data_IF_673081021081
#
_entry.id   IF_673081021081
#
_cell.length_a   1.000
_cell.length_b   1.000
_cell.length_c   1.000
_cell.angle_alpha   90.00
_cell.angle_beta   90.00
_cell.angle_gamma   90.00
#
_symmetry.space_group_name_H-M   'P 1'
#
loop_
_entity.id
_entity.type
_entity.pdbx_description
1 polymer ?
#
# COMPACT_ATOMS: atom_id res chain seq x y z
N UNK A 1 50.68 -4.83 28.48
CA UNK A 1 50.23 -5.83 27.45
C UNK A 1 48.73 -5.67 27.47
N UNK A 2 48.13 -4.97 26.58
CA UNK A 2 46.67 -4.58 25.69
C UNK A 2 46.25 -5.56 24.45
N UNK A 3 45.67 -6.48 24.45
CA UNK A 3 45.19 -7.24 23.19
C UNK A 3 44.77 -6.32 22.48
N UNK A 4 44.66 -6.60 21.01
CA UNK A 4 44.33 -5.91 19.98
C UNK A 4 42.61 -5.76 20.01
N UNK A 5 42.31 -4.46 19.54
CA UNK A 5 41.12 -4.21 18.78
C UNK A 5 40.74 -5.40 17.54
N UNK A 6 40.11 -5.95 17.72
CA UNK A 6 39.88 -7.06 16.37
C UNK A 6 38.46 -5.91 15.51
N UNK A 7 39.37 -5.60 14.68
CA UNK A 7 38.76 -4.92 13.22
C UNK A 7 37.90 -6.25 12.38
N UNK A 8 36.73 -6.09 12.31
CA UNK A 8 36.05 -6.90 11.54
C UNK A 8 36.37 -6.45 9.97
N UNK A 9 36.74 -7.26 9.32
CA UNK A 9 36.86 -7.30 7.88
C UNK A 9 35.02 -6.89 7.47
N UNK A 10 34.86 -6.73 6.26
CA UNK A 10 33.89 -6.38 5.27
C UNK A 10 33.29 -7.88 5.17
N UNK A 11 32.49 -8.43 5.21
CA UNK A 11 32.06 -9.96 5.17
C UNK A 11 31.81 -10.22 3.23
N UNK A 12 33.02 -10.70 2.85
CA UNK A 12 33.21 -10.89 1.39
C UNK A 12 31.91 -11.85 1.35
N UNK A 13 31.15 -11.84 0.39
CA UNK A 13 30.45 -13.14 -0.27
C UNK A 13 30.75 -14.12 -0.32
N UNK A 14 29.85 -15.28 1.10
CA UNK A 14 30.21 -16.56 0.86
C UNK A 14 29.95 -17.00 -0.59
N UNK A 15 31.07 -18.03 -0.49
CA UNK A 15 30.74 -18.79 -2.02
C UNK A 15 29.91 -20.06 -1.87
N UNK A 16 28.95 -20.20 -2.34
CA UNK A 16 27.58 -21.06 -2.27
C UNK A 16 27.95 -22.44 -2.46
N UNK A 17 27.26 -23.50 -2.06
CA UNK A 17 26.92 -25.23 -2.55
C UNK A 17 26.07 -25.01 -3.65
N UNK A 18 26.09 -24.87 -4.62
CA UNK A 18 25.20 -25.62 -6.23
C UNK A 18 24.63 -26.86 -5.37
N UNK A 19 24.97 -28.00 -5.00
CA UNK A 19 24.43 -28.88 -5.05
C UNK A 19 23.21 -28.86 -3.06
N UNK A 20 23.81 -28.13 -2.57
CA UNK A 20 23.04 -27.73 -1.40
C UNK A 20 21.75 -26.88 -1.55
N UNK A 21 22.41 -25.91 -2.93
CA UNK A 21 20.72 -24.91 -2.99
C UNK A 21 20.02 -25.56 -3.88
N UNK A 22 20.40 -26.64 -4.55
CA UNK A 22 18.97 -27.33 -5.46
C UNK A 22 18.12 -28.17 -4.39
N UNK A 23 18.51 -28.78 -3.59
CA UNK A 23 17.78 -28.89 -2.40
C UNK A 23 16.70 -28.36 -1.35
N UNK A 24 17.11 -26.76 -1.50
CA UNK A 24 16.44 -25.55 -0.83
C UNK A 24 15.40 -25.35 -2.06
N UNK A 25 15.95 -25.27 -3.20
CA UNK A 25 15.50 -24.77 -4.70
C UNK A 25 14.05 -25.33 -4.87
N UNK A 26 13.89 -27.03 -4.96
CA UNK A 26 13.08 -27.57 -5.19
C UNK A 26 11.97 -27.81 -4.08
N UNK A 27 12.08 -27.37 -2.67
CA UNK A 27 11.37 -27.38 -1.86
C UNK A 27 10.79 -26.00 -1.85
N UNK A 28 11.17 -24.61 -2.03
CA UNK A 28 11.22 -23.35 -1.81
C UNK A 28 10.70 -22.48 -2.87
N UNK A 29 11.32 -22.86 -4.05
CA UNK A 29 11.32 -22.06 -5.27
C UNK A 29 10.70 -22.39 -6.64
N UNK A 30 10.74 -23.92 -7.09
CA UNK A 30 10.25 -24.42 -7.79
C UNK A 30 8.89 -24.18 -8.63
N UNK A 31 7.99 -24.15 -7.37
CA UNK A 31 6.74 -24.32 -7.79
C UNK A 31 5.84 -22.69 -8.30
N UNK A 32 7.08 -21.93 -8.43
CA UNK A 32 6.99 -20.73 -9.39
C UNK A 32 8.31 -20.81 -10.22
N UNK A 33 9.35 -20.89 -9.99
CA UNK A 33 10.54 -19.99 -10.75
C UNK A 33 10.70 -21.81 -11.96
N UNK A 34 9.93 -23.04 -11.60
CA UNK A 34 10.10 -23.79 -12.33
C UNK A 34 10.93 -24.98 -12.36
N UNK A 35 11.33 -26.15 -12.63
CA UNK A 35 12.25 -27.06 -12.39
C UNK A 35 14.02 -26.87 -13.07
N UNK A 36 13.54 -25.87 -14.66
CA UNK A 36 14.47 -25.78 -15.19
C UNK A 36 15.17 -24.28 -15.12
N UNK A 37 14.22 -23.52 -13.43
CA UNK A 37 14.50 -22.14 -13.68
C UNK A 37 14.08 -21.27 -14.44
N UNK A 38 13.62 -21.87 -15.78
CA UNK A 38 12.38 -20.91 -16.89
C UNK A 38 11.62 -19.85 -16.24
N UNK A 39 10.98 -19.77 -15.40
CA UNK A 39 9.97 -19.02 -14.63
C UNK A 39 8.68 -19.70 -15.24
N UNK A 40 8.25 -20.78 -15.28
CA UNK A 40 7.19 -21.81 -15.67
C UNK A 40 6.97 -22.80 -14.57
N UNK A 41 7.12 -22.45 -13.50
CA UNK A 41 6.79 -23.20 -12.82
C UNK A 41 4.96 -23.49 -12.64
N UNK A 42 4.47 -24.41 -11.99
CA UNK A 42 3.00 -24.94 -12.08
C UNK A 42 2.16 -23.66 -11.04
N UNK A 43 2.61 -22.63 -10.74
CA UNK A 43 2.14 -21.22 -10.27
C UNK A 43 1.99 -20.29 -11.67
N UNK A 44 3.13 -20.15 -12.22
CA UNK A 44 3.40 -19.13 -12.75
C UNK A 44 2.12 -18.26 -13.71
N UNK A 45 1.65 -19.21 -13.94
CA UNK A 45 -0.01 -18.68 -14.95
C UNK A 45 -0.58 -17.79 -13.98
N UNK A 46 -0.60 -17.65 -12.59
CA UNK A 46 -1.37 -16.94 -11.72
C UNK A 46 -0.75 -16.22 -11.10
N UNK A 47 0.47 -15.94 -12.12
CA UNK A 47 1.09 -14.37 -11.21
C UNK A 47 1.49 -13.59 -12.08
N UNK A 48 1.12 -12.09 -11.52
CA UNK A 48 1.88 -10.98 -12.65
C UNK A 48 2.03 -9.70 -11.43
N UNK A 49 3.65 -9.66 -11.90
CA UNK A 49 4.39 -10.24 -12.63
C UNK A 49 4.92 -11.60 -12.74
N UNK A 50 5.08 -12.19 -13.86
CA UNK A 50 5.48 -13.94 -13.97
C UNK A 50 6.63 -13.62 -13.66
N UNK A 51 7.25 -14.82 -13.02
CA UNK A 51 8.27 -15.31 -11.81
C UNK A 51 9.81 -15.66 -13.03
N UNK A 52 10.57 -14.54 -12.49
CA UNK A 52 11.99 -14.95 -13.49
C UNK A 52 12.62 -15.95 -13.85
N UNK A 53 12.59 -15.84 -15.27
CA UNK A 53 13.46 -16.89 -16.11
C UNK A 53 14.80 -16.56 -15.48
N UNK A 54 15.61 -17.64 -15.09
CA UNK A 54 17.15 -18.03 -14.58
C UNK A 54 18.10 -17.71 -15.84
N UNK A 55 17.66 -18.67 -16.70
CA UNK A 55 18.42 -18.90 -17.98
C UNK A 55 18.12 -18.26 -19.25
N UNK A 56 17.47 -17.09 -19.07
CA UNK A 56 18.26 -15.76 -19.30
C UNK A 56 19.02 -15.14 -19.46
N UNK A 57 19.85 -15.33 -17.59
CA UNK A 57 20.72 -14.31 -17.74
C UNK A 57 20.33 -12.94 -17.75
N UNK A 58 19.17 -12.69 -17.46
CA UNK A 58 18.82 -11.29 -17.28
C UNK A 58 18.09 -11.10 -15.99
N UNK A 59 18.89 -9.95 -14.82
CA UNK A 59 18.09 -9.83 -13.81
C UNK A 59 17.89 -8.65 -13.35
N UNK A 60 16.51 -7.74 -13.37
CA UNK A 60 15.92 -6.68 -12.97
C UNK A 60 16.71 -6.02 -11.94
N UNK A 61 17.35 -6.35 -10.99
CA UNK A 61 17.56 -5.82 -9.75
C UNK A 61 19.20 -6.48 -9.88
N UNK A 62 19.92 -5.31 -9.91
CA UNK A 62 21.61 -5.17 -10.37
C UNK A 62 22.25 -4.13 -9.47
N UNK A 63 23.25 -4.10 -9.91
CA UNK A 63 24.15 -2.73 -8.87
C UNK A 63 25.51 -2.77 -9.74
N UNK A 64 25.42 -3.43 -11.45
CA UNK A 64 26.01 -3.65 -12.32
C UNK A 64 25.84 -2.97 -13.49
N UNK A 65 26.56 -2.22 -14.07
CA UNK A 65 26.71 -1.24 -15.64
C UNK A 65 26.48 -2.46 -16.81
N UNK A 66 27.02 -3.69 -16.68
CA UNK A 66 27.21 -4.62 -17.23
C UNK A 66 25.82 -5.50 -16.83
N UNK A 67 25.29 -6.46 -17.75
CA UNK A 67 24.12 -7.48 -17.74
C UNK A 67 24.14 -8.52 -16.20
N UNK A 68 25.58 -8.52 -16.01
CA UNK A 68 25.65 -9.51 -15.15
C UNK A 68 25.58 -8.59 -13.82
N UNK A 69 24.31 -9.82 -12.77
CA UNK A 69 24.19 -9.19 -11.18
C UNK A 69 25.54 -9.77 -10.50
N UNK A 70 25.94 -8.73 -9.43
CA UNK A 70 26.63 -9.45 -8.12
C UNK A 70 25.86 -10.71 -7.61
N UNK A 71 26.74 -11.24 -6.95
CA UNK A 71 26.30 -12.56 -6.02
C UNK A 71 24.86 -11.69 -5.09
N UNK A 72 25.62 -10.56 -4.20
CA UNK A 72 25.01 -9.63 -4.06
C UNK A 72 24.04 -9.54 -3.93
N UNK A 73 23.61 -8.98 -5.29
CA UNK A 73 22.33 -8.83 -5.68
C UNK A 73 21.39 -9.48 -5.64
N UNK A 74 21.64 -10.84 -5.31
CA UNK A 74 20.43 -12.04 -6.02
C UNK A 74 20.68 -12.20 -4.59
N UNK A 75 21.50 -12.30 -3.65
CA UNK A 75 21.45 -12.38 -2.45
C UNK A 75 20.03 -11.83 -1.57
N UNK A 76 20.52 -10.57 -1.92
CA UNK A 76 19.87 -9.59 -1.59
C UNK A 76 18.20 -9.42 -1.77
N UNK A 77 18.05 -9.93 -3.10
CA UNK A 77 16.32 -10.75 -3.57
C UNK A 77 16.33 -11.52 -3.08
N UNK A 78 16.67 -12.67 -3.18
CA UNK A 78 16.46 -13.73 -2.41
C UNK A 78 16.34 -13.80 -0.60
N UNK A 79 16.83 -12.49 -0.02
CA UNK A 79 16.89 -12.16 1.37
C UNK A 79 15.37 -11.50 1.61
N UNK A 80 15.27 -10.54 0.38
CA UNK A 80 14.28 -9.28 1.25
C UNK A 80 12.55 -9.88 0.22
N UNK A 81 12.64 -10.56 -1.18
CA UNK A 81 11.57 -10.60 -1.59
C UNK A 81 11.75 -9.75 -2.65
N UNK A 82 10.81 -9.50 -2.90
CA UNK A 82 10.13 -8.52 -4.61
C UNK A 82 8.98 -7.94 -3.69
N UNK A 83 8.75 -6.61 -3.35
CA UNK A 83 7.57 -6.19 -2.40
C UNK A 83 6.60 -5.87 -3.75
N UNK A 84 5.27 -6.08 -3.33
CA UNK A 84 3.86 -5.79 -4.68
C UNK A 84 4.60 -7.01 -5.91
N UNK A 85 4.87 -8.16 -5.51
CA UNK A 85 4.53 -9.87 -6.04
C UNK A 85 5.02 -10.76 -4.92
N UNK A 86 4.75 -12.02 -5.50
CA UNK A 86 4.33 -13.01 -5.22
C UNK A 86 6.20 -13.47 -4.78
N UNK A 87 6.67 -13.12 -5.25
CA UNK A 87 8.40 -13.54 -4.31
C UNK A 87 8.63 -13.03 -2.64
N UNK A 88 8.34 -13.70 -1.55
CA UNK A 88 8.32 -13.74 -0.71
C UNK A 88 10.04 -12.81 -0.05
N UNK A 89 9.96 -12.69 1.00
CA UNK A 89 11.55 -12.64 1.45
C UNK A 89 12.11 -13.82 2.27
N UNK A 90 12.97 -14.70 2.06
CA UNK A 90 13.22 -15.73 2.79
C UNK A 90 14.51 -15.92 3.78
N UNK A 91 14.05 -14.57 4.69
CA UNK A 91 14.80 -14.56 5.93
C UNK A 91 14.46 -15.22 7.01
N UNK A 92 13.31 -16.37 6.78
CA UNK A 92 13.59 -17.25 7.73
C UNK A 92 14.45 -18.52 7.13
N UNK A 93 14.78 -18.81 6.22
CA UNK A 93 15.86 -19.45 5.93
C UNK A 93 17.36 -19.11 6.49
N UNK A 94 18.25 -20.35 6.91
CA UNK A 94 19.87 -19.48 6.97
C UNK A 94 20.54 -18.90 6.19
N UNK A 95 21.69 -18.31 6.54
CA UNK A 95 22.32 -17.00 5.61
C UNK A 95 23.15 -18.13 4.59
N UNK A 96 23.45 -19.35 5.38
CA UNK A 96 24.18 -19.90 4.31
C UNK A 96 23.55 -21.19 3.02
N UNK A 97 22.06 -21.42 3.53
CA UNK A 97 21.13 -21.78 2.24
C UNK A 97 20.78 -20.62 1.69
N UNK A 98 20.64 -19.52 1.73
CA UNK A 98 20.74 -18.42 1.18
C UNK A 98 21.81 -18.16 -0.43
N UNK A 99 22.88 -18.07 0.48
CA UNK A 99 24.08 -18.40 0.08
C UNK A 99 24.44 -19.73 -1.48
N UNK A 100 23.80 -20.60 -0.87
CA UNK A 100 24.03 -22.39 -1.27
C UNK A 100 22.64 -21.97 -2.61
N UNK A 101 21.28 -20.97 -2.12
CA UNK A 101 20.81 -20.55 -2.90
C UNK A 101 20.97 -19.82 -4.71
N UNK A 102 21.94 -18.91 -4.48
CA UNK A 102 22.62 -18.14 -5.17
C UNK A 102 23.60 -18.29 -6.24
N UNK A 103 24.13 -19.47 -5.73
CA UNK A 103 25.05 -20.55 -6.62
C UNK A 103 24.67 -21.51 -7.26
N UNK A 104 23.13 -21.51 -7.23
CA UNK A 104 22.38 -23.01 -7.78
C UNK A 104 21.79 -22.04 -8.87
N UNK A 105 20.94 -21.04 -8.50
CA UNK A 105 20.37 -20.15 -9.63
C UNK A 105 20.89 -19.51 -10.34
N UNK A 106 22.15 -19.17 -9.91
CA UNK A 106 23.10 -18.71 -11.75
C UNK A 106 23.79 -19.56 -12.09
N UNK A 107 23.45 -21.18 -11.50
CA UNK A 107 23.85 -22.08 -12.82
C UNK A 107 23.02 -22.57 -13.86
N UNK A 108 21.93 -21.93 -13.57
CA UNK A 108 21.00 -22.16 -14.85
C UNK A 108 20.79 -21.25 -16.00
N UNK A 109 21.85 -20.29 -15.62
CA UNK A 109 22.12 -18.80 -16.77
C UNK A 109 23.22 -19.35 -17.57
N UNK A 110 23.98 -20.13 -16.95
CA UNK A 110 25.30 -21.26 -17.61
C UNK A 110 26.64 -19.67 -18.49
N UNK A 111 26.71 -19.80 -19.45
CA UNK A 111 27.99 -18.99 -19.72
C UNK A 111 27.47 -17.49 -20.49
N UNK A 112 26.10 -17.27 -20.02
CA UNK A 112 25.46 -15.90 -20.07
C UNK A 112 26.32 -15.03 -18.44
N UNK A 113 25.98 -15.78 -18.10
CA UNK A 113 27.37 -14.83 -16.82
C UNK A 113 28.37 -15.19 -16.49
N UNK A 114 29.36 -15.64 -17.43
CA UNK A 114 31.05 -15.48 -17.31
C UNK A 114 31.53 -14.36 -17.39
N UNK A 115 31.12 -13.24 -17.51
CA UNK A 115 31.80 -11.88 -17.56
C UNK A 115 31.43 -11.91 -15.92
N UNK A 116 32.90 -10.63 -15.38
CA UNK A 116 32.49 -10.59 -14.48
C UNK A 116 31.74 -9.66 -14.34
N UNK A 117 30.98 -9.40 -12.95
CA UNK A 117 30.18 -7.88 -12.83
C UNK A 117 30.65 -6.57 -12.51
N UNK A 118 30.54 -5.92 -13.35
CA UNK A 118 31.28 -4.43 -13.56
C UNK A 118 30.47 -3.49 -12.68
N UNK A 119 30.61 -3.22 -11.13
CA UNK A 119 29.33 -2.50 -10.30
C UNK A 119 29.68 -1.34 -10.43
N UNK A 120 28.32 -0.69 -10.81
CA UNK A 120 28.68 0.91 -10.98
C UNK A 120 29.11 1.78 -9.79
N UNK A 121 30.07 2.68 -9.97
CA UNK A 121 30.15 3.98 -9.47
C UNK A 121 29.20 4.86 -9.37
N UNK A 122 28.66 5.34 -8.45
CA UNK A 122 27.68 6.58 -8.54
C UNK A 122 28.28 7.77 -8.10
N UNK A 123 27.91 8.55 -8.91
CA UNK A 123 28.73 10.21 -8.78
C UNK A 123 28.37 10.83 -7.23
N UNK A 124 29.21 11.64 -7.17
CA UNK A 124 29.37 12.31 -5.60
C UNK A 124 28.21 12.54 -5.30
N UNK A 125 27.72 12.29 -4.54
CA UNK A 125 26.60 12.49 -3.32
C UNK A 125 26.36 13.78 -3.70
N UNK A 126 24.91 14.19 -3.40
CA UNK A 126 24.12 15.40 -3.79
C UNK A 126 22.91 15.61 -2.54
N UNK A 127 23.32 16.19 -1.51
CA UNK A 127 22.15 16.35 -0.45
C UNK A 127 20.92 17.10 -1.14
N UNK A 128 19.51 16.20 -0.22
CA UNK A 128 18.53 17.01 -0.27
C UNK A 128 18.34 18.38 0.56
N UNK A 129 17.80 19.17 -0.57
CA UNK A 129 17.69 20.59 -0.13
C UNK A 129 16.30 20.96 -1.51
N UNK A 130 15.58 22.32 -1.20
CA UNK A 130 14.58 22.95 -1.71
C UNK A 130 14.84 23.20 -3.26
N UNK A 131 16.54 23.76 -3.51
CA UNK A 131 16.50 23.54 -4.87
C UNK A 131 17.15 21.86 -5.79
N UNK A 132 17.27 21.09 -4.52
CA UNK A 132 17.73 19.74 -5.01
C UNK A 132 15.83 19.19 -5.56
N UNK A 133 15.11 19.45 -4.54
CA UNK A 133 13.90 18.84 -5.47
C UNK A 133 13.38 19.38 -6.16
N UNK A 134 13.59 21.21 -6.41
CA UNK A 134 13.08 22.04 -7.51
C UNK A 134 14.02 20.69 -8.68
N UNK A 135 15.09 21.06 -8.96
CA UNK A 135 16.11 20.21 -10.17
C UNK A 135 15.57 19.29 -9.97
N UNK A 136 15.55 17.86 -9.61
CA UNK A 136 14.85 16.93 -9.31
C UNK A 136 13.31 16.85 -9.84
N UNK A 137 12.46 17.69 -9.64
CA UNK A 137 10.95 17.46 -10.54
C UNK A 137 11.23 17.94 -12.25
N UNK A 138 11.87 19.34 -12.25
CA UNK A 138 12.33 19.91 -13.57
C UNK A 138 13.32 18.46 -14.46
N UNK A 139 13.94 17.70 -14.37
CA UNK A 139 14.73 16.67 -14.48
C UNK A 139 13.23 15.25 -14.58
N UNK A 140 12.21 15.55 -13.87
CA UNK A 140 11.58 13.64 -13.96
C UNK A 140 10.76 14.56 -15.00
N UNK A 141 10.66 15.72 -15.37
CA UNK A 141 9.73 15.80 -16.51
C UNK A 141 10.06 15.70 -17.77
N UNK A 142 11.83 16.42 -17.98
CA UNK A 142 12.35 16.69 -19.14
C UNK A 142 12.97 15.97 -19.55
N UNK A 143 13.10 14.09 -18.42
CA UNK A 143 14.02 13.09 -18.89
C UNK A 143 12.25 11.67 -19.32
N UNK A 144 11.43 12.93 -18.87
CA UNK A 144 9.80 11.88 -19.88
C UNK A 144 9.62 11.30 -18.45
N UNK A 145 10.57 11.07 -17.36
CA UNK A 145 9.38 9.89 -16.65
C UNK A 145 8.18 9.78 -16.16
N UNK A 146 7.31 11.22 -16.66
CA UNK A 146 6.29 11.18 -16.03
C UNK A 146 5.52 10.42 -17.06
N UNK A 147 6.09 9.99 -18.63
CA UNK A 147 5.47 9.47 -19.08
C UNK A 147 4.56 8.08 -19.01
N UNK A 148 5.36 7.56 -18.36
CA UNK A 148 5.16 6.50 -17.56
C UNK A 148 4.71 6.28 -16.17
N UNK A 149 5.42 7.24 -15.60
CA UNK A 149 4.96 7.18 -13.80
C UNK A 149 4.09 8.25 -13.56
N UNK A 150 3.24 8.93 -14.62
CA UNK A 150 2.56 10.00 -14.13
C UNK A 150 3.53 11.25 -13.56
N UNK A 151 2.79 12.17 -13.30
CA UNK A 151 3.08 13.54 -13.27
C UNK A 151 3.57 13.68 -11.55
N UNK A 152 2.52 12.92 -10.66
CA UNK A 152 2.73 12.35 -9.43
C UNK A 152 3.44 11.10 -8.88
N UNK A 153 3.85 10.46 -9.61
CA UNK A 153 4.52 9.20 -9.81
C UNK A 153 3.87 8.26 -9.34
N UNK A 154 2.06 8.35 -9.26
CA UNK A 154 1.14 7.40 -9.10
C UNK A 154 1.01 6.35 -10.04
N UNK A 155 1.99 6.00 -11.05
CA UNK A 155 1.95 4.92 -12.22
C UNK A 155 1.09 5.29 -13.15
N UNK A 156 0.25 6.12 -12.92
CA UNK A 156 -0.99 6.90 -13.99
C UNK A 156 -0.17 7.70 -15.26
N UNK A 157 0.82 7.21 -15.45
CA UNK A 157 1.42 7.90 -16.85
C UNK A 157 0.71 7.40 -18.57
N UNK A 158 0.44 8.07 -19.47
CA UNK A 158 -0.34 7.95 -20.90
C UNK A 158 0.82 7.04 -21.19
N UNK A 159 1.72 6.74 -21.19
CA UNK A 159 2.46 5.23 -21.36
C UNK A 159 1.68 4.16 -21.04
N UNK A 160 1.61 3.89 -20.35
CA UNK A 160 1.11 2.54 -18.69
C UNK A 160 0.69 1.64 -19.40
N UNK A 161 -0.42 2.10 -20.13
CA UNK A 161 -1.17 0.81 -20.97
C UNK A 161 0.03 0.02 -21.97
N UNK A 162 0.62 0.69 -22.80
CA UNK A 162 1.35 0.05 -23.73
C UNK A 162 3.05 -0.55 -23.30
N UNK A 163 3.05 -0.49 -22.07
CA UNK A 163 4.75 -0.66 -21.41
C UNK A 163 4.63 -2.57 -21.80
N UNK A 164 5.53 -2.99 -22.18
CA UNK A 164 5.69 -4.00 -22.12
C UNK A 164 7.36 -4.82 -21.59
N UNK A 165 7.41 -5.38 -21.07
CA UNK A 165 8.40 -6.15 -21.18
C UNK A 165 9.74 -6.94 -22.39
N UNK A 166 10.98 -7.18 -21.76
CA UNK A 166 11.64 -7.86 -23.16
C UNK A 166 10.38 -9.07 -23.47
N UNK A 167 10.11 -9.73 -22.72
CA UNK A 167 9.25 -10.95 -23.23
C UNK A 167 7.98 -10.71 -23.43
N UNK A 168 7.48 -9.51 -24.45
CA UNK A 168 6.31 -9.30 -24.49
C UNK A 168 5.18 -9.52 -23.74
N UNK A 169 5.63 -9.26 -22.14
CA UNK A 169 4.28 -9.15 -20.89
C UNK A 169 4.38 -8.01 -20.57
N UNK A 170 2.87 -7.65 -20.47
CA UNK A 170 2.30 -6.02 -19.59
C UNK A 170 3.20 -6.24 -18.40
N UNK A 171 3.62 -4.96 -17.81
CA UNK A 171 4.92 -4.49 -17.32
C UNK A 171 4.11 -2.95 -16.55
N UNK A 172 3.35 -2.75 -15.55
CA UNK A 172 3.15 -1.90 -14.55
C UNK A 172 4.60 -1.30 -14.43
N UNK A 173 4.50 -0.15 -14.20
CA UNK A 173 5.24 1.20 -13.68
C UNK A 173 5.49 1.14 -12.36
N UNK A 174 6.28 1.18 -11.66
CA UNK A 174 6.07 1.00 -9.81
C UNK A 174 5.01 2.44 -9.21
N UNK A 175 4.90 2.39 -8.62
CA UNK A 175 4.20 3.28 -8.08
C UNK A 175 5.25 4.19 -7.38
N UNK A 176 5.65 5.22 -7.57
CA UNK A 176 6.75 6.17 -7.39
C UNK A 176 6.22 6.91 -5.60
N UNK A 177 4.91 7.09 -5.74
CA UNK A 177 4.59 7.61 -4.35
C UNK A 177 4.28 6.32 -2.94
N UNK A 178 4.92 5.27 -3.38
CA UNK A 178 4.68 4.03 -2.52
C UNK A 178 6.46 3.63 -2.38
N UNK A 179 7.36 4.10 -1.89
CA UNK A 179 8.69 3.79 -2.28
C UNK A 179 8.66 2.48 -1.36
N UNK A 180 8.41 1.93 -0.14
CA UNK A 180 8.41 0.85 0.47
C UNK A 180 8.20 -0.03 -0.20
N UNK A 181 7.45 -0.24 -1.05
CA UNK A 181 7.13 -1.41 -2.45
C UNK A 181 8.29 -1.26 -3.64
N UNK A 182 9.30 -0.93 -3.79
CA UNK A 182 10.13 -0.13 -4.55
C UNK A 182 11.15 -2.03 -4.29
N UNK A 183 10.95 -2.92 -5.64
CA UNK A 183 11.77 -4.12 -6.06
C UNK A 183 13.37 -4.07 -5.73
N UNK A 184 13.71 -3.21 -6.03
CA UNK A 184 15.04 -2.67 -5.71
C UNK A 184 15.63 -2.23 -4.70
N UNK A 185 15.19 -1.96 -3.91
CA UNK A 185 15.22 -1.36 -2.35
C UNK A 185 14.67 0.15 -2.77
N UNK A 186 14.45 0.19 -1.30
CA UNK A 186 13.62 1.61 -0.87
C UNK A 186 14.57 2.78 -0.38
N UNK A 187 15.21 2.85 -0.11
CA UNK A 187 16.45 3.63 0.54
C UNK A 187 17.10 4.74 -0.49
N UNK A 188 17.71 5.57 -0.64
CA UNK A 188 18.25 6.50 -1.21
C UNK A 188 19.45 6.26 -2.63
N UNK A 189 20.17 4.98 -1.80
CA UNK A 189 20.87 4.52 -2.51
C UNK A 189 20.73 3.73 -3.28
N UNK A 190 19.44 2.88 -2.70
CA UNK A 190 18.90 1.72 -4.08
C UNK A 190 18.60 2.29 -4.82
N UNK A 191 17.62 3.26 -5.13
CA UNK A 191 17.30 4.15 -6.07
C UNK A 191 17.61 4.91 -7.10
N UNK A 192 18.84 5.75 -6.52
CA UNK A 192 19.73 6.02 -7.41
C UNK A 192 20.62 4.92 -7.95
N UNK A 193 20.83 3.83 -7.86
CA UNK A 193 21.23 2.87 -8.13
C UNK A 193 20.20 2.35 -9.54
N UNK A 194 19.05 1.93 -9.21
CA UNK A 194 18.17 1.59 -10.46
C UNK A 194 17.97 2.71 -11.13
N UNK A 195 18.02 4.26 -11.21
CA UNK A 195 18.13 5.06 -12.21
C UNK A 195 19.36 5.27 -13.05
N UNK A 196 20.34 5.31 -12.16
CA UNK A 196 22.25 4.90 -12.86
C UNK A 196 22.00 3.51 -14.06
N UNK A 197 21.99 2.48 -13.63
CA UNK A 197 21.85 1.02 -14.39
C UNK A 197 20.57 0.81 -15.46
N UNK A 198 19.51 1.57 -14.82
CA UNK A 198 18.08 0.95 -15.06
C UNK A 198 17.45 -0.38 -15.23
N UNK A 199 16.13 -0.86 -15.20
CA UNK A 199 15.95 -2.34 -14.90
C UNK A 199 16.17 -2.73 -15.95
N UNK A 200 16.86 -4.04 -16.13
CA UNK A 200 17.15 -4.83 -17.44
C UNK A 200 15.72 -5.50 -17.48
N UNK A 201 15.43 -5.55 -18.99
CA UNK A 201 14.66 -6.60 -19.26
C UNK A 201 13.17 -5.43 -19.33
N UNK A 202 13.10 -4.39 -19.14
CA UNK A 202 11.84 -3.68 -19.07
C UNK A 202 12.07 -2.11 -20.16
N UNK A 203 11.12 -1.70 -20.12
CA UNK A 203 11.09 -0.51 -20.77
C UNK A 203 12.29 1.26 -20.35
N UNK A 204 12.71 0.71 -19.40
CA UNK A 204 13.24 1.67 -17.64
C UNK A 204 14.48 1.56 -18.02
N UNK A 205 15.49 2.49 -18.59
CA UNK A 205 16.74 2.34 -18.94
C UNK A 205 17.47 2.90 -17.96
N UNK A 206 18.90 3.09 -18.40
CA UNK A 206 19.60 3.82 -17.83
C UNK A 206 20.10 5.28 -17.81
N UNK A 207 19.76 5.71 -16.66
CA UNK A 207 20.16 7.54 -16.63
C UNK A 207 21.31 8.07 -16.75
N UNK A 208 22.25 7.53 -16.16
CA UNK A 208 23.57 7.99 -16.03
C UNK A 208 23.99 8.95 -17.09
N UNK A 209 23.47 8.28 -18.57
CA UNK A 209 24.64 8.96 -19.73
C UNK A 209 23.30 10.00 -20.30
N UNK A 210 21.79 9.65 -19.41
CA UNK A 210 20.87 10.92 -20.42
C UNK A 210 20.44 12.14 -19.47
N UNK A 211 21.14 12.53 -18.30
CA UNK A 211 21.50 13.39 -17.39
C UNK A 211 22.44 14.44 -17.41
N UNK A 212 22.38 16.12 -17.39
CA UNK A 212 23.33 16.68 -17.97
C UNK A 212 24.63 16.86 -17.19
N UNK A 213 24.13 16.22 -16.16
CA UNK A 213 25.68 15.85 -15.22
C UNK A 213 25.07 14.55 -14.08
N UNK A 214 26.60 13.84 -13.99
CA UNK A 214 26.10 12.68 -13.50
C UNK A 214 25.48 12.82 -12.22
N UNK A 215 25.82 13.89 -11.82
CA UNK A 215 25.50 14.38 -9.98
C UNK A 215 24.10 14.16 -9.99
N UNK A 216 23.10 14.87 -11.25
CA UNK A 216 21.93 15.10 -11.39
C UNK A 216 20.95 13.81 -10.75
N UNK A 217 21.31 13.00 -10.92
CA UNK A 217 20.89 11.34 -10.69
C UNK A 217 20.42 12.24 -8.98
N UNK A 218 21.05 12.55 -8.20
CA UNK A 218 21.01 12.56 -6.92
C UNK A 218 19.45 13.86 -6.71
N UNK A 219 19.32 14.95 -7.65
CA UNK A 219 18.74 15.51 -7.33
C UNK A 219 17.24 14.89 -8.03
N UNK A 220 16.82 13.97 -9.12
CA UNK A 220 16.16 13.37 -9.32
C UNK A 220 15.30 12.32 -7.92
N UNK A 221 16.98 11.53 -7.66
CA UNK A 221 16.87 10.34 -6.55
C UNK A 221 15.81 11.27 -5.35
N UNK A 222 16.19 12.14 -4.99
CA UNK A 222 15.45 13.36 -3.90
C UNK A 222 14.13 13.79 -4.01
N UNK A 223 13.86 13.88 -5.24
CA UNK A 223 12.66 14.28 -5.95
C UNK A 223 11.92 13.06 -5.36
N UNK A 224 12.45 11.91 -6.22
CA UNK A 224 11.92 10.61 -6.21
C UNK A 224 11.05 10.21 -4.32
N UNK A 225 12.24 10.62 -3.54
CA UNK A 225 12.46 10.41 -2.09
C UNK A 225 10.92 11.01 -1.24
N UNK A 226 10.96 12.30 -1.98
CA UNK A 226 9.93 13.28 -1.41
C UNK A 226 8.40 13.51 -1.69
N UNK A 227 8.02 12.20 -3.13
CA UNK A 227 6.78 12.37 -3.53
C UNK A 227 6.05 10.93 -2.84
N UNK A 228 6.42 10.46 -2.16
CA UNK A 228 5.85 9.93 -1.32
C UNK A 228 6.11 10.11 0.15
N UNK A 229 4.91 9.24 0.83
CA UNK A 229 5.60 9.40 2.54
C UNK A 229 6.62 8.24 3.09
N UNK A 230 6.50 7.90 3.95
CA UNK A 230 7.23 6.82 4.67
C UNK A 230 5.83 5.86 4.91
N UNK A 231 6.43 4.44 4.84
CA UNK A 231 5.93 3.02 5.02
C UNK A 231 4.99 3.59 6.38
N UNK A 232 3.90 3.15 5.29
CA UNK A 232 2.43 3.00 6.41
C UNK A 232 2.53 2.45 7.87
N UNK A 233 1.99 3.07 9.20
CA UNK A 233 1.56 1.97 9.79
C UNK A 233 0.18 1.64 9.81
N UNK A 234 0.21 0.60 9.66
CA UNK A 234 -1.40 -0.29 9.41
C UNK A 234 -2.10 -0.16 10.66
N UNK A 235 -3.09 0.16 10.19
CA UNK A 235 -3.93 0.45 11.35
C UNK A 235 -4.63 -0.73 11.96
N UNK A 236 -5.00 -1.16 13.08
CA UNK A 236 -5.48 -2.70 13.85
C UNK A 236 -6.45 -2.24 14.51
N UNK A 237 -7.13 -0.83 14.05
CA UNK A 237 -8.65 -0.36 14.86
C UNK A 237 -8.89 0.97 13.67
N UNK A 238 -9.72 1.34 13.29
CA UNK A 238 -10.20 2.42 12.84
C UNK A 238 -11.32 3.27 13.49
N UNK A 239 -10.41 4.43 13.73
CA UNK A 239 -10.81 5.29 14.03
C UNK A 239 -11.36 6.87 13.37
N UNK A 240 -13.25 7.26 14.18
CA UNK A 240 -13.48 8.07 13.51
C UNK A 240 -13.33 9.51 14.11
N UNK A 241 -12.64 10.29 14.23
CA UNK A 241 -12.52 11.71 15.15
C UNK A 241 -13.74 12.76 15.30
N UNK A 242 -13.40 12.85 16.30
CA UNK A 242 -15.12 13.82 16.62
C UNK A 242 -15.01 15.34 16.06
N UNK A 243 -15.77 15.38 15.60
CA UNK A 243 -15.99 17.02 14.75
C UNK A 243 -16.24 17.71 15.82
N UNK A 244 -16.16 19.22 16.33
CA UNK A 244 -16.38 20.18 16.52
C UNK A 244 -16.97 21.23 15.48
N UNK A 245 -17.12 21.56 14.13
CA UNK A 245 -17.20 21.67 13.44
C UNK A 245 -17.83 21.20 12.47
N UNK A 246 -18.44 22.01 11.38
CA UNK A 246 -19.30 21.28 9.89
C UNK A 246 -18.25 20.40 9.38
N UNK A 247 -18.77 19.20 8.87
CA UNK A 247 -18.05 18.43 8.42
C UNK A 247 -17.95 18.47 6.75
N UNK A 248 -16.86 19.09 5.76
CA UNK A 248 -17.30 19.26 4.70
C UNK A 248 -17.40 18.00 3.65
N UNK A 249 -18.11 18.25 2.52
CA UNK A 249 -18.46 17.20 1.65
C UNK A 249 -16.97 17.45 0.63
N UNK A 250 -16.32 17.97 0.62
CA UNK A 250 -15.47 18.34 -0.59
C UNK A 250 -13.90 17.22 0.00
N UNK A 251 -13.49 16.38 -0.87
CA UNK A 251 -12.78 15.00 -0.34
C UNK A 251 -11.24 15.91 -0.37
N UNK A 252 -11.34 17.38 -1.24
CA UNK A 252 -9.68 17.67 -0.86
C UNK A 252 -10.07 18.93 0.37
N UNK A 253 -11.04 19.14 1.02
CA UNK A 253 -10.86 19.87 2.01
C UNK A 253 -9.66 19.81 3.09
N UNK A 254 -8.65 21.03 3.35
CA UNK A 254 -7.87 21.24 4.63
C UNK A 254 -8.64 20.38 5.81
N UNK A 255 -9.95 20.17 5.89
CA UNK A 255 -10.54 19.47 7.17
C UNK A 255 -9.62 18.33 7.30
N UNK A 256 -9.67 17.57 6.04
CA UNK A 256 -8.82 16.06 5.78
C UNK A 256 -7.51 15.71 6.25
N UNK A 257 -6.91 16.80 5.80
CA UNK A 257 -5.35 16.73 6.08
C UNK A 257 -4.59 17.01 7.52
N UNK A 258 -6.20 17.24 8.24
CA UNK A 258 -5.50 17.42 10.30
C UNK A 258 -6.59 16.41 10.26
N UNK A 259 -7.32 15.39 9.82
CA UNK A 259 -7.75 14.43 10.06
C UNK A 259 -6.67 12.57 10.18
N UNK A 260 -6.36 12.34 11.15
CA UNK A 260 -5.51 11.14 11.53
C UNK A 260 -5.92 10.37 10.32
N UNK A 261 -4.98 9.67 9.59
CA UNK A 261 -5.40 8.27 8.62
C UNK A 261 -4.85 7.00 8.83
N UNK A 262 -6.11 6.26 8.82
CA UNK A 262 -6.13 4.96 8.95
C UNK A 262 -5.53 4.25 7.92
N UNK A 263 -4.52 3.44 7.53
CA UNK A 263 -3.94 2.63 6.56
C UNK A 263 -4.16 1.59 6.72
N UNK A 264 -5.39 0.77 5.46
CA UNK A 264 -5.96 -0.26 5.50
C UNK A 264 -5.05 -1.09 4.49
N UNK A 265 -4.18 -2.10 4.94
CA UNK A 265 -3.94 -3.18 3.71
C UNK A 265 -4.77 -3.52 3.06
N UNK A 266 -5.03 -4.13 2.05
CA UNK A 266 -6.03 -4.81 1.30
C UNK A 266 -5.07 -6.21 0.70
N UNK A 267 -6.10 -7.58 0.58
CA UNK A 267 -4.97 -8.49 -0.14
C UNK A 267 -6.49 -9.01 -1.11
N UNK A 268 -5.86 -9.13 -2.16
CA UNK A 268 -6.37 -9.76 -2.95
C UNK A 268 -7.37 -11.47 -2.37
N UNK A 269 -8.76 -11.25 -3.08
CA UNK A 269 -9.49 -12.06 -2.95
C UNK A 269 -9.13 -13.84 -3.62
N UNK A 270 -9.16 -15.12 -2.85
CA UNK A 270 -8.35 -16.29 -3.51
C UNK A 270 -9.18 -17.23 -2.72
N UNK A 271 -10.22 -16.82 -2.23
CA UNK A 271 -11.23 -18.18 -2.19
C UNK A 271 -12.17 -18.87 -2.83
N UNK A 272 -13.36 -17.72 -3.58
CA UNK A 272 -14.00 -18.30 -4.43
C UNK A 272 -13.74 -18.14 -5.68
N UNK A 273 -14.26 -18.19 -6.94
CA UNK A 273 -14.12 -17.65 -8.03
C UNK A 273 -14.70 -16.56 -8.82
N UNK A 274 -14.24 -15.47 -9.37
CA UNK A 274 -13.02 -15.58 -10.13
C UNK A 274 -12.38 -15.09 -9.05
N UNK A 275 -10.97 -15.86 -8.80
CA UNK A 275 -9.54 -15.54 -7.99
C UNK A 275 -9.05 -13.88 -8.40
N UNK A 276 -8.65 -12.94 -7.43
CA UNK A 276 -7.90 -12.35 -7.69
C UNK A 276 -6.51 -12.32 -6.90
N UNK A 277 -5.42 -13.20 -7.53
CA UNK A 277 -3.82 -13.35 -7.26
C UNK A 277 -3.24 -12.03 -6.68
N UNK A 278 -3.58 -11.05 -7.81
CA UNK A 278 -2.68 -9.94 -8.23
C UNK A 278 -3.31 -8.79 -8.00
N UNK A 279 -3.76 -8.22 -6.75
CA UNK A 279 -4.80 -6.95 -6.48
C UNK A 279 -4.37 -5.75 -7.04
N UNK A 280 -5.02 -5.06 -7.95
CA UNK A 280 -4.04 -3.48 -8.16
C UNK A 280 -4.04 -2.68 -7.13
N UNK A 281 -5.05 -2.64 -5.93
CA UNK A 281 -5.41 -2.04 -5.02
C UNK A 281 -4.99 -2.32 -3.83
N UNK A 282 -4.10 -2.34 -2.93
CA UNK A 282 -3.22 -3.44 -2.20
C UNK A 282 -3.58 -1.93 -0.78
N UNK A 283 -4.04 -0.78 -0.99
CA UNK A 283 -4.18 -0.02 0.18
C UNK A 283 -5.06 1.55 0.26
N UNK A 284 -6.13 1.35 1.21
CA UNK A 284 -6.96 2.18 1.19
C UNK A 284 -6.69 2.97 3.10
N UNK A 285 -6.52 4.53 2.38
CA UNK A 285 -6.58 5.03 3.71
C UNK A 285 -7.63 5.83 3.63
N UNK A 286 -8.05 5.52 4.98
CA UNK A 286 -9.39 5.76 5.70
C UNK A 286 -9.15 6.66 7.22
N UNK A 287 -9.81 8.08 6.28
CA UNK A 287 -10.28 9.30 7.31
C UNK A 287 -11.83 8.93 7.93
N UNK A 288 -12.29 9.17 9.01
CA UNK A 288 -13.36 9.93 9.53
C UNK A 288 -13.73 10.81 10.42
N UNK A 289 -14.76 11.52 10.44
CA UNK A 289 -15.05 12.46 11.29
C UNK A 289 -16.74 12.36 11.60
N UNK A 290 -16.94 12.43 12.76
CA UNK A 290 -18.42 11.87 13.29
C UNK A 290 -18.89 13.35 14.07
N UNK A 291 -19.76 13.72 13.87
CA UNK A 291 -20.69 14.32 15.21
C UNK A 291 -22.22 13.56 15.59
N UNK A 292 -22.68 14.34 16.38
CA UNK A 292 -24.01 14.13 16.95
C UNK A 292 -25.06 13.52 15.84
N UNK A 293 -25.40 14.18 14.71
CA UNK A 293 -25.71 14.09 13.36
C UNK A 293 -25.77 13.30 12.54
N UNK A 294 -24.34 12.69 11.94
CA UNK A 294 -23.92 12.34 10.96
C UNK A 294 -22.23 11.74 11.46
N UNK A 295 -21.92 10.63 10.50
CA UNK A 295 -20.64 10.55 10.04
C UNK A 295 -20.30 10.32 8.87
N UNK A 296 -19.49 11.30 8.36
CA UNK A 296 -18.59 11.13 7.34
C UNK A 296 -17.34 10.37 6.87
N UNK A 297 -17.11 9.40 6.18
CA UNK A 297 -15.72 8.71 5.68
C UNK A 297 -14.87 9.70 5.19
N UNK A 298 -14.05 9.54 4.53
CA UNK A 298 -13.00 10.14 3.69
C UNK A 298 -11.66 8.65 3.20
N UNK A 299 -12.09 8.23 2.15
CA UNK A 299 -11.79 7.46 1.60
C UNK A 299 -10.22 8.07 0.56
N UNK A 300 -9.13 7.16 0.37
CA UNK A 300 -7.97 7.81 -0.46
C UNK A 300 -7.60 6.32 -0.87
N UNK A 301 -7.68 5.80 -2.04
CA UNK A 301 -6.77 4.84 -2.64
C UNK A 301 -5.96 5.59 -3.98
N UNK A 302 -4.87 4.54 -4.41
CA UNK A 302 -4.33 4.58 -5.95
C UNK A 302 -5.11 4.20 -7.15
N UNK A 303 -5.11 4.40 -7.72
CA UNK A 303 -5.87 3.93 -8.64
C UNK A 303 -5.61 4.61 -9.81
N UNK A 304 -4.42 3.89 -11.21
CA UNK A 304 -4.11 4.44 -12.01
C UNK A 304 -5.13 4.99 -13.12
N UNK A 305 -6.09 4.28 -13.22
CA UNK A 305 -6.89 3.98 -14.05
C UNK A 305 -8.80 4.68 -13.54
N UNK A 306 -8.95 5.83 -13.88
CA UNK A 306 -10.53 6.13 -14.24
C UNK A 306 -11.29 5.29 -14.86
N UNK A 307 -11.26 4.41 -14.59
CA UNK A 307 -12.02 3.39 -15.44
C UNK A 307 -13.64 3.29 -15.95
N UNK A 308 -13.27 3.42 -17.14
CA UNK A 308 -15.11 3.38 -18.09
C UNK A 308 -15.44 2.48 -18.44
N UNK A 309 -16.14 2.07 -17.98
CA UNK A 309 -17.02 0.65 -17.90
C UNK A 309 -17.12 0.31 -19.63
N UNK A 310 -16.27 -0.87 -20.38
CA UNK A 310 -16.69 -1.13 -21.53
C UNK A 310 -16.57 -2.64 -21.66
N UNK A 311 -17.52 -3.41 -22.21
CA UNK A 311 -17.63 -4.75 -22.33
C UNK A 311 -16.86 -5.13 -23.52
N UNK A 312 -16.10 -5.30 -24.31
CA UNK A 312 -15.67 -5.11 -25.48
C UNK A 312 -14.27 -5.40 -24.87
N UNK A 313 -13.82 -4.73 -23.96
CA UNK A 313 -12.33 -4.47 -23.78
C UNK A 313 -12.54 -5.10 -22.25
N UNK A 314 -13.14 -5.79 -21.57
CA UNK A 314 -13.46 -6.26 -20.26
C UNK A 314 -12.92 -5.28 -19.66
N UNK A 315 -13.67 -4.22 -19.40
CA UNK A 315 -13.08 -3.00 -18.28
C UNK A 315 -14.44 -2.64 -17.34
N UNK A 316 -13.92 -2.49 -16.05
CA UNK A 316 -15.62 -2.51 -15.31
C UNK A 316 -15.17 -0.76 -14.68
N UNK A 317 -16.26 -0.78 -14.29
CA UNK A 317 -16.31 0.19 -12.95
C UNK A 317 -15.31 0.61 -12.17
N UNK A 318 -14.55 1.26 -11.66
CA UNK A 318 -14.36 1.49 -10.06
C UNK A 318 -14.85 1.45 -9.40
N UNK A 319 -14.45 0.72 -7.96
CA UNK A 319 -15.48 0.57 -6.93
C UNK A 319 -14.78 0.79 -5.73
N UNK A 320 -15.76 1.01 -4.76
CA UNK A 320 -15.31 0.58 -3.15
C UNK A 320 -15.71 0.55 -2.31
N UNK A 321 -16.46 -0.21 -1.15
CA UNK A 321 -17.12 -0.67 -0.81
C UNK A 321 -16.93 -0.82 1.11
N UNK A 322 -17.77 -0.10 1.78
CA UNK A 322 -17.48 -0.06 3.24
C UNK A 322 -18.22 -1.43 3.90
N UNK A 323 -17.85 -2.35 4.45
CA UNK A 323 -18.80 -3.67 4.64
C UNK A 323 -19.19 -3.46 6.12
N UNK A 324 -19.97 -3.61 6.69
CA UNK A 324 -20.58 -3.71 8.16
C UNK A 324 -22.23 -4.96 8.43
N UNK A 325 -22.12 -5.24 9.24
CA UNK A 325 -23.17 -6.27 9.96
C UNK A 325 -24.07 -5.19 10.08
N UNK A 326 -24.83 -5.69 9.37
CA UNK A 326 -26.74 -5.02 9.24
C UNK A 326 -27.10 -4.64 10.65
N UNK A 327 -27.07 -5.15 11.81
CA UNK A 327 -27.31 -4.89 13.00
C UNK A 327 -25.60 -5.78 13.99
N UNK A 328 -25.59 -4.64 14.43
CA UNK A 328 -24.04 -4.28 15.70
C UNK A 328 -24.81 -5.47 16.86
N UNK A 329 -24.11 -6.38 17.28
CA UNK A 329 -24.39 -7.56 18.43
C UNK A 329 -22.92 -7.26 19.27
N UNK A 330 -23.52 -7.31 20.15
CA UNK A 330 -22.15 -6.99 21.83
C UNK A 330 -21.41 -8.78 21.23
N UNK A 331 -20.26 -9.09 21.19
CA UNK A 331 -19.50 -10.20 21.15
C UNK A 331 -18.58 -10.07 19.91
N UNK A 332 -18.19 -11.17 19.96
CA UNK A 332 -17.45 -11.74 18.79
C UNK A 332 -17.65 -12.18 17.04
N UNK A 333 -18.83 -12.32 17.17
CA UNK A 333 -19.49 -13.21 15.99
C UNK A 333 -19.84 -12.23 15.14
N UNK A 334 -19.49 -12.60 14.15
CA UNK A 334 -19.66 -11.49 12.89
C UNK A 334 -20.08 -12.29 11.40
N UNK A 335 -20.87 -11.47 10.36
CA UNK A 335 -20.75 -12.59 9.33
C UNK A 335 -19.57 -12.98 8.51
N UNK A 336 -19.74 -13.54 7.48
CA UNK A 336 -18.11 -14.30 6.98
C UNK A 336 -18.11 -12.98 6.15
N UNK A 337 -16.80 -12.52 6.05
CA UNK A 337 -16.07 -11.09 5.79
C UNK A 337 -16.45 -11.06 4.56
N UNK A 338 -16.33 -11.73 3.35
CA UNK A 338 -16.57 -11.85 2.20
C UNK A 338 -17.96 -11.97 1.56
N UNK A 339 -18.49 -10.70 1.93
CA UNK A 339 -19.25 -10.41 1.86
C UNK A 339 -20.70 -11.38 2.23
N UNK A 340 -21.01 -11.40 3.54
CA UNK A 340 -21.67 -12.40 4.48
C UNK A 340 -22.02 -13.81 3.36
N UNK A 341 -22.57 -14.65 3.98
CA UNK A 341 -23.47 -15.66 3.35
C UNK A 341 -25.16 -16.05 3.74
N UNK A 342 -25.48 -17.23 3.28
CA UNK A 342 -26.83 -17.80 3.22
C UNK A 342 -27.65 -17.38 4.64
N UNK A 343 -26.87 -17.20 5.72
CA UNK A 343 -27.45 -17.43 7.21
C UNK A 343 -26.92 -16.00 7.73
N UNK A 344 -26.02 -15.39 7.21
CA UNK A 344 -25.56 -14.20 8.08
C UNK A 344 -25.11 -12.67 6.47
N UNK A 345 -25.90 -12.52 6.58
CA UNK A 345 -25.76 -11.23 5.34
C UNK A 345 -25.01 -9.83 5.89
N UNK A 346 -24.93 -8.97 5.03
CA UNK A 346 -23.81 -7.92 5.60
C UNK A 346 -24.83 -6.38 4.84
N UNK A 347 -24.44 -5.10 5.42
CA UNK A 347 -24.70 -3.98 4.26
C UNK A 347 -23.40 -3.59 3.92
N UNK A 348 -23.70 -2.76 2.53
CA UNK A 348 -22.22 -2.47 2.50
C UNK A 348 -22.84 -1.21 1.74
N UNK A 349 -22.20 -0.24 2.22
CA UNK A 349 -22.15 1.34 2.05
C UNK A 349 -20.93 1.52 0.94
N UNK A 350 -21.13 1.97 -0.46
CA UNK A 350 -20.58 1.45 -1.73
C UNK A 350 -20.39 3.15 -2.20
N UNK A 351 -19.71 2.82 -3.29
CA UNK A 351 -19.43 3.71 -4.27
C UNK A 351 -19.13 2.96 -5.31
N UNK A 352 -19.62 3.81 -6.86
CA UNK A 352 -18.82 2.90 -7.93
C UNK A 352 -18.90 3.84 -9.00
N UNK A 353 -18.26 4.04 -10.29
CA UNK A 353 -17.88 5.08 -11.07
C UNK A 353 -19.54 4.66 -12.01
N UNK A 354 -20.71 4.23 -12.16
CA UNK A 354 -21.64 4.37 -12.67
C UNK A 354 -22.64 4.96 -11.78
N UNK A 355 -23.10 4.52 -10.62
CA UNK A 355 -24.13 4.95 -9.87
C UNK A 355 -23.74 6.05 -8.64
N UNK A 356 -22.08 6.20 -8.85
CA UNK A 356 -21.57 7.25 -7.26
C UNK A 356 -22.12 5.88 -5.81
N UNK A 357 -22.28 7.01 -5.03
CA UNK A 357 -22.80 6.19 -3.69
C UNK A 357 -23.69 5.82 -3.72
N UNK A 358 -23.90 5.09 -3.43
CA UNK A 358 -25.67 3.90 -3.06
C UNK A 358 -25.29 3.11 -1.55
N UNK A 359 -26.23 1.94 -1.35
CA UNK A 359 -26.65 1.33 -0.23
C UNK A 359 -26.77 -0.27 -1.16
N UNK A 360 -26.18 -1.17 -0.33
CA UNK A 360 -26.52 -2.61 -1.18
C UNK A 360 -26.51 -3.68 0.37
N UNK A 361 -27.59 -4.65 0.49
CA UNK A 361 -27.08 -5.98 0.83
C UNK A 361 -26.55 -6.84 0.30
N UNK A 362 -25.66 -7.95 1.01
CA UNK A 362 -24.94 -9.01 0.64
C UNK A 362 -25.47 -9.85 1.29
N UNK A 363 -25.09 -11.69 0.45
CA UNK A 363 -25.48 -12.82 1.26
C UNK A 363 -24.31 -13.62 0.48
N UNK A 364 -23.04 -13.08 0.18
CA UNK A 364 -22.17 -13.65 -0.42
C UNK A 364 -22.00 -12.62 -2.01
N UNK A 365 -20.85 -12.88 -2.32
CA UNK A 365 -20.31 -12.44 -3.78
C UNK A 365 -20.60 -12.07 -4.68
N UNK A 366 -21.50 -12.83 -5.14
CA UNK A 366 -22.51 -13.38 -5.80
C UNK A 366 -24.15 -12.95 -5.59
N UNK A 367 -24.25 -12.33 -4.17
CA UNK A 367 -25.68 -12.14 -4.50
C UNK A 367 -25.78 -10.70 -3.96
N UNK A 368 -25.63 -9.20 -4.57
CA UNK A 368 -25.70 -8.39 -4.17
C UNK A 368 -26.67 -7.73 -4.55
N UNK A 369 -27.63 -6.87 -3.30
CA UNK A 369 -28.89 -6.39 -3.98
C UNK A 369 -28.98 -4.90 -3.22
N UNK A 370 -29.04 -3.92 -4.13
CA UNK A 370 -29.56 -3.09 -3.89
C UNK A 370 -31.03 -2.59 -2.66
N UNK A 371 -30.30 -1.84 -1.93
CA UNK A 371 -31.42 -1.37 -0.73
C UNK A 371 -32.36 -0.03 -1.06
N UNK A 372 -33.72 0.06 -1.13
CA UNK A 372 -34.77 0.62 -1.48
C UNK A 372 -34.43 1.72 -0.69
N UNK A 373 -34.06 3.15 -1.58
CA UNK A 373 -33.76 4.36 -0.98
C UNK A 373 -31.90 4.28 -0.75
N UNK A 374 -31.68 5.71 -0.25
CA UNK A 374 -30.49 6.15 -0.26
C UNK A 374 -30.18 7.03 1.19
N UNK A 375 -29.77 6.14 2.62
CA UNK A 375 -29.39 7.38 3.45
C UNK A 375 -27.95 7.66 3.46
N UNK A 376 -27.09 7.43 2.48
CA UNK A 376 -25.84 8.24 2.43
C UNK A 376 -25.61 8.87 0.72
N UNK A 377 -25.03 10.17 0.83
CA UNK A 377 -24.34 10.60 -0.16
C UNK A 377 -22.77 10.42 -0.10
N UNK A 378 -22.34 11.64 -1.29
CA UNK A 378 -20.82 11.44 -1.59
C UNK A 378 -20.53 12.21 -2.64
N UNK A 379 -19.11 12.56 -2.50
CA UNK A 379 -18.68 13.60 -3.60
C UNK A 379 -17.27 12.41 -3.63
N UNK A 380 -16.94 12.48 -4.76
CA UNK A 380 -15.71 11.86 -5.49
C UNK A 380 -14.97 13.30 -6.08
N UNK A 381 -13.99 12.80 -6.11
CA UNK A 381 -12.29 13.60 -6.94
C UNK A 381 -11.17 12.48 -7.57
N UNK A 382 -11.09 12.43 -8.53
CA UNK A 382 -10.74 11.55 -9.46
C UNK A 382 -9.21 12.31 -10.05
N UNK A 383 -7.87 12.40 -9.08
CA UNK A 383 -6.87 13.10 -10.00
C UNK A 383 -5.48 12.53 -9.87
N UNK A 384 -4.61 12.39 -11.03
CA UNK A 384 -3.69 12.37 -11.13
C UNK A 384 -3.37 10.69 -10.56
N UNK A 385 -3.69 9.40 -10.59
CA UNK A 385 -3.95 8.43 -10.35
C UNK A 385 -4.41 7.73 -8.98
N UNK A 386 -5.27 8.68 -8.21
CA UNK A 386 -5.57 8.86 -7.11
C UNK A 386 -7.10 9.49 -7.16
N UNK A 387 -8.14 8.10 -6.55
CA UNK A 387 -9.18 8.59 -5.61
C UNK A 387 -9.50 8.94 -4.79
N UNK A 388 -10.27 10.59 -4.34
CA UNK A 388 -10.72 10.79 -2.97
C UNK A 388 -11.95 10.50 -3.06
N UNK A 389 -12.69 10.07 -1.77
CA UNK A 389 -13.96 10.06 -2.09
C UNK A 389 -14.54 10.54 -0.96
N UNK A 390 -15.38 11.49 -0.22
CA UNK A 390 -16.25 11.63 0.85
C UNK A 390 -18.20 10.66 0.73
N UNK A 391 -18.02 10.01 2.04
CA UNK A 391 -19.23 9.79 2.08
C UNK A 391 -20.07 9.89 3.15
N UNK A 392 -21.28 10.40 3.20
CA UNK A 392 -21.49 10.83 4.35
C UNK A 392 -23.04 10.19 4.32
N UNK A 393 -23.29 9.72 6.06
CA UNK A 393 -24.68 9.52 6.62
C UNK A 393 -25.11 9.70 7.81
N UNK A 394 -26.34 9.42 8.33
CA UNK A 394 -26.81 10.20 9.26
C UNK A 394 -26.30 8.54 10.63
N UNK A 395 -26.25 9.30 11.51
CA UNK A 395 -25.47 8.21 12.98
C UNK A 395 -26.79 7.21 13.28
N UNK A 396 -28.23 7.35 13.18
CA UNK A 396 -29.18 6.59 13.28
C UNK A 396 -29.44 5.84 12.12
N UNK A 397 -29.94 4.92 11.71
CA UNK A 397 -30.48 3.83 10.44
C UNK A 397 -31.92 4.52 10.74
N UNK A 398 -32.61 4.87 9.75
CA UNK A 398 -33.99 4.99 9.05
C UNK A 398 -34.83 4.00 8.75
N UNK A 399 -34.08 2.86 8.11
CA UNK A 399 -34.65 1.79 7.75
C UNK A 399 -33.80 0.90 7.94
N UNK A 400 -35.00 -0.42 8.03
CA UNK A 400 -34.09 -1.89 8.38
C UNK A 400 -32.94 -2.04 7.65
N UNK A 401 -32.44 -3.03 7.91
CA UNK A 401 -30.87 -3.93 7.43
C UNK A 401 -29.75 -2.56 7.05
N UNK A 402 -30.07 -1.76 7.86
CA UNK A 402 -28.86 -0.79 7.96
C UNK A 402 -27.75 -0.27 9.41
N UNK A 403 -26.70 -0.12 9.63
CA UNK A 403 -26.18 -0.36 11.21
C UNK A 403 -26.50 0.97 11.33
N UNK A 404 -26.70 1.59 12.93
CA UNK A 404 -26.41 2.44 13.93
C UNK A 404 -24.88 2.49 14.04
N UNK A 405 -24.34 3.79 13.96
CA UNK A 405 -23.03 4.45 14.52
C UNK A 405 -22.87 5.05 15.90
N UNK A 406 -22.64 4.49 16.81
CA UNK A 406 -22.96 4.53 18.24
C UNK A 406 -21.43 4.87 19.14
N UNK A 407 -21.14 6.34 19.84
CA UNK A 407 -19.76 6.72 20.61
C UNK A 407 -19.92 5.08 21.68
N UNK A 408 -18.43 4.70 22.26
CA UNK A 408 -18.05 3.60 22.88
C UNK A 408 -18.44 2.12 22.37
N UNK A 409 -19.57 1.86 20.89
CA UNK A 409 -19.81 0.99 20.65
C UNK A 409 -18.30 0.39 19.51
N UNK A 410 -18.01 -0.54 19.31
CA UNK A 410 -16.74 -1.29 18.76
C UNK A 410 -17.94 -2.31 17.43
N UNK A 411 -17.65 -1.14 16.54
CA UNK A 411 -18.35 -1.56 15.13
C UNK A 411 -17.74 -2.37 14.18
N UNK A 412 -17.77 -3.74 13.62
CA UNK A 412 -17.19 -4.16 12.90
C UNK A 412 -17.30 -3.60 11.92
N UNK A 413 -16.00 -3.55 10.90
CA UNK A 413 -15.80 -3.24 9.17
C UNK A 413 -14.80 -3.95 8.73
N UNK A 414 -15.31 -3.78 7.37
CA UNK A 414 -14.22 -4.44 6.26
C UNK A 414 -14.46 -3.08 4.90
N UNK A 415 -13.63 -3.40 4.44
CA UNK A 415 -12.81 -2.90 3.14
C UNK A 415 -13.33 -3.65 2.08
N UNK A 416 -13.68 -3.21 0.91
CA UNK A 416 -13.67 -3.96 -0.37
C UNK A 416 -13.12 -3.02 -1.48
N UNK A 417 -12.59 -3.32 -2.86
CA UNK A 417 -12.14 -2.22 -3.73
C UNK A 417 -12.17 -3.05 -5.13
N UNK A 418 -11.85 -2.31 -6.34
CA UNK A 418 -12.10 -3.08 -7.23
C UNK A 418 -11.51 -2.09 -8.16
N UNK A 419 -10.30 -1.99 -9.11
CA UNK A 419 -9.59 -1.59 -10.52
C UNK A 419 -10.70 -1.96 -11.47
N UNK A 420 -11.46 -1.58 -11.83
CA UNK A 420 -12.15 -1.76 -13.00
C UNK A 420 -11.15 -1.71 -14.04
N UNK A 421 -10.33 -1.22 -14.35
CA UNK A 421 -9.52 -1.45 -15.70
C UNK A 421 -8.20 -2.32 -15.21
N UNK A 422 -8.10 -2.70 -14.37
CA UNK A 422 -7.21 -4.30 -13.78
C UNK A 422 -8.23 -5.12 -14.07
N UNK A 423 -9.22 -4.73 -14.82
CA UNK A 423 -10.42 -6.08 -14.77
C UNK A 423 -10.47 -6.98 -13.63
N UNK A 424 -11.01 -6.09 -12.29
CA UNK A 424 -11.74 -6.48 -11.35
C UNK A 424 -12.66 -6.17 -10.89
N UNK A 425 -13.84 -7.16 -10.97
CA UNK A 425 -14.99 -7.18 -10.91
C UNK A 425 -15.68 -8.17 -10.20
N UNK A 426 -16.79 -8.31 -9.46
CA UNK A 426 -17.87 -9.14 -8.58
C UNK A 426 -16.93 -9.36 -7.37
N UNK A 427 -16.44 -11.28 -7.59
CA UNK A 427 -15.78 -12.04 -6.28
C UNK A 427 -14.35 -11.08 -6.50
N UNK A 428 -13.91 -10.91 -7.95
CA UNK A 428 -12.08 -10.89 -8.25
C UNK A 428 -11.79 -9.06 -7.51
N UNK A 429 -11.48 -9.04 -6.16
CA UNK A 429 -11.37 -7.65 -5.61
C UNK A 429 -10.70 -7.89 -5.00
N UNK A 430 -9.73 -6.60 -4.04
CA UNK A 430 -9.32 -6.10 -3.18
C UNK A 430 -10.12 -6.29 -1.92
N UNK A 431 -9.50 -6.95 -0.87
CA UNK A 431 -10.14 -6.57 0.67
C UNK A 431 -9.07 -6.89 1.65
N UNK A 432 -10.17 -6.65 2.78
CA UNK A 432 -9.75 -7.23 4.26
C UNK A 432 -10.32 -7.65 4.76
N UNK A 433 -10.15 -8.67 6.10
CA UNK A 433 -10.37 -9.36 7.12
C UNK A 433 -11.23 -7.95 7.88
N UNK A 434 -12.46 -8.77 9.63
CA UNK A 434 -13.16 -7.53 9.71
C UNK A 434 -11.63 -6.63 10.69
N UNK A 435 -12.09 -5.22 10.73
CA UNK A 435 -11.23 -4.61 11.46
C UNK A 435 -13.01 -4.09 12.70
N UNK A 436 -12.26 -3.56 13.37
CA UNK A 436 -13.38 -2.70 14.25
C UNK A 436 -13.12 -1.01 14.02
N UNK A 437 -14.33 -0.05 14.17
CA UNK A 437 -14.17 1.15 13.81
C UNK A 437 -14.94 1.75 15.09
N UNK A 438 -14.15 2.88 15.38
CA UNK A 438 -14.54 3.29 17.20
C UNK A 438 -14.60 5.13 16.54
N UNK A 439 -16.17 5.19 17.25
CA UNK A 439 -16.05 6.92 17.01
C UNK A 439 -15.27 7.30 18.43
N UNK A 440 -14.45 8.21 18.06
CA UNK A 440 -13.59 9.39 19.34
C UNK A 440 -15.03 9.51 20.71
N UNK A 441 -14.53 9.70 21.28
CA UNK A 441 -15.14 10.35 22.34
C UNK A 441 -14.90 12.02 22.29
N UNK A 442 -16.20 12.79 22.09
CA UNK A 442 -15.84 14.26 22.14
C UNK A 442 -14.73 14.34 23.03
N UNK A 443 -13.79 15.88 22.71
CA UNK A 443 -13.05 16.43 23.79
C UNK A 443 -13.70 16.81 24.75
N UNK A 444 -14.24 16.70 25.55
CA UNK A 444 -15.47 17.34 26.75
C UNK A 444 -14.48 18.48 27.62
N UNK A 445 -15.20 19.51 27.50
CA UNK A 445 -14.25 20.94 28.01
C UNK A 445 -14.62 20.18 29.56
N UNK A 446 -15.21 19.36 29.75
CA UNK A 446 -15.48 19.38 31.55
C UNK A 446 -13.93 18.93 32.14
N UNK A 447 -12.84 18.18 31.27
CA UNK A 447 -11.75 18.03 31.93
C UNK A 447 -10.32 19.43 32.06
N UNK A 448 -11.11 20.33 31.48
CA UNK A 448 -10.52 21.73 31.58
C UNK A 448 -11.44 22.67 32.79
N UNK A 449 -12.84 22.10 32.75
CA UNK A 449 -13.65 23.03 33.61
C UNK A 449 -13.82 22.49 35.19
N UNK A 450 -14.23 21.32 35.27
CA UNK A 450 -14.37 20.88 36.71
C UNK A 450 -13.05 20.80 37.48
N UNK A 451 -11.77 20.73 36.96
CA UNK A 451 -10.62 20.52 38.29
C UNK A 451 -10.80 22.20 38.49
N UNK A 452 -10.98 23.46 37.81
CA UNK A 452 -10.92 24.77 38.30
C UNK A 452 -12.51 25.26 39.20
N UNK A 453 -13.37 24.62 38.80
CA UNK A 453 -14.47 24.62 39.73
C UNK A 453 -14.37 23.57 41.19
N UNK A 454 -14.26 22.61 40.89
CA UNK A 454 -14.00 22.00 41.86
C UNK A 454 -12.65 22.80 43.16
N UNK A 455 -11.65 23.40 42.38
CA UNK A 455 -10.90 24.04 43.73
C UNK A 455 -11.37 24.81 44.27
N UNK A 456 -11.82 26.16 43.42
CA UNK A 456 -13.08 26.90 43.48
C UNK A 456 -13.84 26.81 44.87
N UNK A 457 -14.81 25.96 44.20
CA UNK A 457 -15.66 25.08 45.74
C UNK A 457 -14.85 24.81 46.72
N UNK A 458 -13.98 24.03 46.74
CA UNK A 458 -13.15 23.71 48.17
C UNK A 458 -12.64 24.70 48.70
N UNK A 459 -11.88 26.05 47.53
CA UNK A 459 -11.69 27.03 48.86
C UNK A 459 -12.50 27.83 49.41
N UNK A 460 -13.77 27.88 48.62
CA UNK A 460 -14.83 28.78 49.12
C UNK A 460 -15.57 28.04 50.56
N UNK A 461 -15.14 26.71 51.17
CA UNK A 461 -15.66 25.91 51.75
C UNK A 461 -14.47 25.80 52.77
N UNK A 462 -13.50 26.21 52.18
CA UNK A 462 -12.49 26.21 53.37
C UNK A 462 -12.59 27.62 54.08
N UNK A 463 -12.69 28.70 53.30
CA UNK A 463 -12.86 30.23 53.76
C UNK A 463 -14.04 30.04 54.47
N UNK A 464 -15.25 29.69 54.04
CA UNK A 464 -16.55 29.01 54.97
C UNK A 464 -16.40 28.75 56.51
N UNK A 465 -15.69 27.46 56.39
CA UNK A 465 -14.94 26.98 57.99
C UNK A 465 -14.20 27.79 58.54
N UNK A 466 -12.98 28.51 57.57
CA UNK A 466 -11.97 29.55 58.98
C UNK A 466 -13.19 30.32 59.64
N UNK A 467 -14.08 31.28 58.53
CA UNK A 467 -15.35 32.18 58.91
C UNK A 467 -15.94 31.83 59.94
N UNK A 468 -16.49 30.48 60.03
CA UNK A 468 -17.50 30.44 61.24
C UNK A 468 -16.39 29.97 62.42
N UNK A 469 -15.59 29.27 62.06
CA UNK A 469 -14.54 29.09 63.21
C UNK A 469 -14.07 30.59 64.06
N UNK A 470 -14.05 31.30 63.50
CA UNK A 470 -13.53 32.89 64.02
C UNK A 470 -14.72 33.55 64.42
N UNK A 471 -15.93 33.29 64.17
CA UNK A 471 -17.15 34.28 64.75
C UNK A 471 -17.49 33.11 66.12
N UNK A 472 -17.15 32.03 66.26
CA UNK A 472 -16.99 31.05 67.56
C UNK A 472 -16.07 31.74 68.46
N UNK A 473 -15.10 32.12 68.38
CA UNK A 473 -13.73 32.85 69.54
C UNK A 473 -14.57 34.74 69.41
#
# INVERSE_FOLDING_TARGET
MVPLISTAAPAFAQKGDAAAGKAVYERKCLLCHGEKGDGKGPAAELLVPQPRDFTSGLYKIRSTVNKTPTDQDIFNVITNGMPGTSMPGWTVLPEKDRWNLVAYVKAFAGDKLKDAPKKVDLPKDVSSSEESLRRGKEMFEAIECNKCHGNTGRADGPSRPELKDEWGQPIAPANLAKRWSFRGGKDRKDIATRLAVGVLGTPMPAFLDAVEKPEDIWHVTNYLMALGGDEPRYATLVTITAATDAIPDDPNAEFWTKVAPNYMPLMGQVIVDPRNFNPSIDLVVVRGAWNEREIVFHLTWDDPSESKPDAATKVFADAIALQFPPKIVPGTERPYFLMGDDSEGVYLLRWDGEKGVHEAAANGPAKVKALDGSEATGKVVFTDGQYRLTIRRALAAKAEGRPAFQPGVFTPVAFLAWDGGAGESAARMSLTSWYYLRLEEPQSKRRFVVPPVVAILTLAAMMLVVRAANRRR
#
